data_IF_774487825580
#
_entry.id   IF_774487825580
#
_cell.length_a   1.000
_cell.length_b   1.000
_cell.length_c   1.000
_cell.angle_alpha   90.00
_cell.angle_beta   90.00
_cell.angle_gamma   90.00
#
_symmetry.space_group_name_H-M   'P 1'
#
loop_
_entity.id
_entity.type
_entity.pdbx_description
1 polymer ?
#
# COMPACT_ATOMS: atom_id res chain seq x y z
N UNK A 1 -18.19 18.61 -24.75
CA UNK A 1 -17.33 17.47 -26.14
C UNK A 1 -17.53 18.04 -27.33
N UNK A 2 -16.72 17.57 -28.11
CA UNK A 2 -17.23 18.28 -29.54
C UNK A 2 -16.76 16.90 -30.16
N UNK A 3 -17.39 16.57 -31.09
CA UNK A 3 -16.71 15.48 -32.35
C UNK A 3 -16.69 15.53 -33.86
N UNK A 4 -15.29 14.88 -33.60
CA UNK A 4 -14.75 15.48 -35.16
C UNK A 4 -15.25 14.02 -35.98
N UNK A 5 -15.47 14.18 -37.38
CA UNK A 5 -15.46 13.42 -38.23
C UNK A 5 -14.32 13.34 -38.71
N UNK A 6 -14.03 11.63 -39.16
CA UNK A 6 -12.72 11.08 -40.12
C UNK A 6 -12.54 12.04 -41.21
N UNK A 7 -11.71 12.45 -42.30
CA UNK A 7 -11.41 13.13 -43.38
C UNK A 7 -12.29 14.31 -43.25
N UNK A 8 -12.42 14.91 -42.02
CA UNK A 8 -12.75 16.64 -42.32
C UNK A 8 -12.10 17.14 -41.56
N UNK A 9 -11.55 18.53 -42.36
CA UNK A 9 -10.55 19.51 -41.93
C UNK A 9 -11.86 20.59 -40.32
N UNK A 10 -11.31 20.73 -39.66
CA UNK A 10 -11.50 21.89 -38.54
C UNK A 10 -11.00 22.86 -38.34
N UNK A 11 -10.95 24.26 -38.44
CA UNK A 11 -10.18 25.12 -37.56
C UNK A 11 -10.49 25.72 -36.24
N UNK A 12 -9.71 25.14 -35.55
CA UNK A 12 -9.23 25.53 -34.59
C UNK A 12 -8.72 26.42 -33.50
N UNK A 13 -9.31 27.40 -32.78
CA UNK A 13 -8.75 28.51 -32.33
C UNK A 13 -8.55 28.41 -30.91
N UNK A 14 -7.12 28.83 -29.68
CA UNK A 14 -7.29 28.64 -28.58
C UNK A 14 -6.81 29.68 -28.22
N UNK A 15 -7.91 30.02 -27.11
CA UNK A 15 -7.43 31.47 -26.50
C UNK A 15 -6.87 31.33 -25.73
N UNK A 16 -5.82 31.96 -24.86
CA UNK A 16 -5.33 31.46 -23.17
C UNK A 16 -5.07 33.09 -22.84
N UNK A 17 -5.76 32.98 -21.34
CA UNK A 17 -5.31 34.72 -21.21
C UNK A 17 -4.64 33.85 -19.43
N UNK A 18 -3.54 34.31 -18.87
CA UNK A 18 -2.74 34.11 -18.04
C UNK A 18 -3.13 35.33 -16.87
N UNK A 19 -3.80 35.25 -16.00
CA UNK A 19 -4.21 36.54 -15.17
C UNK A 19 -3.58 36.33 -13.70
N UNK A 20 -3.39 34.48 -13.98
CA UNK A 20 -2.50 34.14 -12.29
C UNK A 20 -1.40 33.02 -12.68
N UNK A 21 -0.40 33.34 -11.45
CA UNK A 21 0.82 32.47 -11.40
C UNK A 21 0.84 30.75 -11.77
N UNK A 22 1.09 30.19 -12.77
CA UNK A 22 1.17 28.48 -12.48
C UNK A 22 -0.50 27.93 -13.45
N UNK A 23 -0.84 28.98 -14.40
CA UNK A 23 -1.71 29.31 -14.85
C UNK A 23 -1.24 27.86 -16.28
N UNK A 24 -1.73 26.77 -16.48
CA UNK A 24 -1.31 25.76 -18.01
C UNK A 24 -2.13 25.87 -18.73
N UNK A 25 -1.94 25.53 -20.17
CA UNK A 25 -3.05 25.02 -20.93
C UNK A 25 -2.39 23.43 -21.14
N UNK A 26 -3.58 22.80 -21.59
CA UNK A 26 -3.41 21.41 -22.29
C UNK A 26 -4.28 21.45 -23.44
N UNK A 27 -3.83 21.11 -24.23
CA UNK A 27 -4.36 20.57 -25.85
C UNK A 27 -4.29 19.03 -26.05
N UNK A 28 -5.45 18.84 -26.27
CA UNK A 28 -5.36 17.41 -26.91
C UNK A 28 -6.16 16.72 -27.36
N UNK A 29 -6.56 15.58 -28.16
CA UNK A 29 -7.67 14.91 -28.53
C UNK A 29 -7.66 13.64 -28.47
N UNK A 30 -8.69 12.89 -28.02
CA UNK A 30 -9.13 11.46 -27.86
C UNK A 30 -9.47 10.90 -29.14
N UNK A 31 -8.74 9.95 -29.32
CA UNK A 31 -9.39 9.04 -30.70
C UNK A 31 -10.10 8.15 -30.09
N UNK A 32 -11.51 7.73 -29.41
CA UNK A 32 -12.24 7.02 -29.02
C UNK A 32 -11.57 6.02 -28.45
N UNK A 33 -11.71 6.21 -26.94
CA UNK A 33 -11.17 5.47 -25.70
C UNK A 33 -12.35 4.31 -25.47
N UNK A 34 -12.96 4.42 -26.41
CA UNK A 34 -14.38 3.54 -26.45
C UNK A 34 -13.97 2.11 -26.08
N UNK A 35 -12.31 1.13 -26.30
CA UNK A 35 -12.31 0.37 -26.66
C UNK A 35 -10.58 0.34 -26.41
N UNK A 36 -10.11 -1.43 -25.00
CA UNK A 36 -8.97 -1.38 -24.94
C UNK A 36 -7.86 -2.24 -25.61
N UNK A 37 -8.74 -2.61 -27.24
CA UNK A 37 -7.99 -3.30 -28.31
C UNK A 37 -7.01 -3.28 -28.63
N UNK A 38 -6.20 -1.84 -28.28
CA UNK A 38 -4.54 -1.82 -28.74
C UNK A 38 -3.77 -2.60 -27.39
N UNK A 39 -4.05 -2.47 -26.30
CA UNK A 39 -3.31 -2.82 -24.57
C UNK A 39 -3.76 -4.19 -24.64
N UNK A 40 -4.96 -4.69 -25.10
CA UNK A 40 -5.49 -6.19 -25.27
C UNK A 40 -4.47 -6.92 -26.29
N UNK A 41 -4.31 -6.80 -27.75
CA UNK A 41 -4.09 -6.92 -28.47
C UNK A 41 -2.28 -7.41 -28.21
N UNK A 42 -1.53 -6.06 -27.75
CA UNK A 42 -0.06 -6.01 -26.86
C UNK A 42 -0.22 -7.01 -26.04
N UNK A 43 -0.64 -7.09 -24.92
CA UNK A 43 -1.02 -7.97 -23.85
C UNK A 43 -1.22 -9.76 -24.06
N UNK A 44 -1.84 -9.93 -25.56
CA UNK A 44 -1.77 -11.35 -25.99
C UNK A 44 -0.54 -11.73 -26.42
N UNK A 45 0.20 -11.02 -27.07
CA UNK A 45 1.81 -11.21 -27.75
C UNK A 45 2.43 -10.95 -26.70
N UNK A 46 2.81 -10.78 -25.23
CA UNK A 46 3.69 -10.66 -24.26
C UNK A 46 3.41 -11.91 -23.62
N UNK A 47 4.94 -12.42 -22.74
CA UNK A 47 4.84 -12.96 -21.87
C UNK A 47 4.27 -12.46 -20.67
N UNK A 48 4.42 -11.28 -20.17
CA UNK A 48 4.27 -10.90 -18.54
C UNK A 48 3.38 -8.99 -19.40
N UNK A 49 2.52 -8.75 -18.66
CA UNK A 49 1.69 -7.71 -18.41
C UNK A 49 2.24 -6.51 -17.42
N UNK A 50 2.75 -6.12 -17.59
CA UNK A 50 2.85 -4.86 -16.35
C UNK A 50 1.94 -3.36 -16.62
N UNK A 51 1.17 -3.41 -15.65
CA UNK A 51 0.54 -2.09 -15.27
C UNK A 51 0.41 -1.58 -14.28
N UNK A 52 0.88 -0.24 -14.84
CA UNK A 52 1.26 0.70 -13.98
C UNK A 52 -0.27 1.99 -13.74
N UNK A 53 -1.03 2.09 -12.75
CA UNK A 53 -2.02 2.05 -12.73
C UNK A 53 -2.17 3.23 -11.39
N UNK A 54 -2.89 4.12 -11.03
CA UNK A 54 -3.14 4.72 -9.81
C UNK A 54 -3.63 6.30 -10.26
N UNK A 55 -3.01 7.16 -9.51
CA UNK A 55 -3.29 8.69 -9.11
C UNK A 55 -2.66 9.26 -10.44
N UNK A 56 -2.68 10.85 -10.24
CA UNK A 56 -1.96 11.50 -10.75
C UNK A 56 -2.13 13.31 -10.08
N UNK A 57 -1.81 13.99 -11.21
CA UNK A 57 -1.71 15.23 -10.27
C UNK A 57 -3.18 15.59 -10.72
N UNK A 58 -4.40 15.70 -11.13
CA UNK A 58 -5.79 16.19 -11.54
C UNK A 58 -6.37 14.91 -10.19
N UNK A 59 -5.99 13.82 -9.75
CA UNK A 59 -7.10 12.86 -8.91
C UNK A 59 -6.19 12.69 -7.51
N UNK A 60 -5.09 13.52 -7.14
CA UNK A 60 -4.29 13.74 -6.13
C UNK A 60 -3.55 15.13 -5.54
N UNK A 61 -3.80 15.31 -4.52
CA UNK A 61 -3.29 16.99 -4.22
C UNK A 61 -4.19 17.31 -2.98
N UNK A 62 -3.72 18.78 -2.75
CA UNK A 62 -4.19 19.76 -1.69
C UNK A 62 -5.66 19.76 -2.15
N UNK A 63 -7.10 19.38 -1.25
CA UNK A 63 -8.02 19.91 -1.77
C UNK A 63 -8.49 18.98 -2.94
N UNK A 64 -7.90 17.99 -3.41
CA UNK A 64 -8.51 16.69 -4.27
C UNK A 64 -8.92 15.54 -3.26
N UNK A 65 -9.80 15.73 -2.27
CA UNK A 65 -10.78 14.63 -2.05
C UNK A 65 -11.62 13.70 -2.74
N UNK A 66 -11.69 12.41 -2.34
CA UNK A 66 -12.54 11.11 -3.06
C UNK A 66 -13.50 11.27 -1.88
N UNK A 67 -14.66 10.63 -3.07
CA UNK A 67 -15.65 10.04 -2.75
C UNK A 67 -15.87 8.31 -2.56
N UNK A 68 -14.86 8.14 -3.66
CA UNK A 68 -14.66 6.65 -3.08
C UNK A 68 -12.93 6.23 -3.22
N UNK A 69 -12.43 4.99 -3.22
CA UNK A 69 -10.96 4.41 -3.15
C UNK A 69 -10.55 3.70 -4.03
N UNK A 70 -11.32 3.27 -5.05
CA UNK A 70 -11.25 2.63 -6.21
C UNK A 70 -10.36 3.55 -7.38
N UNK A 71 -9.09 2.38 -8.19
CA UNK A 71 -8.54 3.10 -9.24
C UNK A 71 -9.55 4.21 -10.21
N UNK A 72 -8.79 5.25 -10.19
CA UNK A 72 -9.24 6.27 -10.87
C UNK A 72 -9.90 5.91 -12.57
N UNK A 73 -11.15 6.60 -12.64
CA UNK A 73 -11.28 6.71 -14.10
C UNK A 73 -11.70 4.96 -14.63
N UNK A 74 -11.82 4.96 -15.83
CA UNK A 74 -11.47 3.34 -16.44
C UNK A 74 -10.33 2.13 -16.06
N UNK A 75 -9.58 2.66 -15.15
CA UNK A 75 -8.38 1.83 -15.08
C UNK A 75 -8.64 0.76 -14.83
N UNK A 76 -9.68 0.56 -14.08
CA UNK A 76 -10.13 -1.29 -13.37
C UNK A 76 -10.23 -1.66 -14.53
N UNK A 77 -11.26 -1.33 -15.37
CA UNK A 77 -11.67 -1.99 -16.80
C UNK A 77 -11.09 -2.34 -17.64
N UNK A 78 -9.62 -1.28 -17.90
CA UNK A 78 -8.36 -1.88 -18.45
C UNK A 78 -7.50 -2.88 -18.34
N UNK A 79 -7.59 -2.93 -16.32
CA UNK A 79 -6.83 -4.19 -15.71
C UNK A 79 -7.71 -5.67 -16.53
N UNK A 80 -8.98 -5.65 -15.93
CA UNK A 80 -9.59 -6.56 -16.40
C UNK A 80 -9.78 -7.40 -18.14
N UNK A 81 -9.99 -6.22 -18.70
CA UNK A 81 -9.81 -6.75 -20.24
C UNK A 81 -8.58 -7.00 -20.37
N UNK A 82 -7.13 -6.60 -20.06
CA UNK A 82 -5.76 -7.67 -20.12
C UNK A 82 -5.73 -8.82 -19.35
N UNK A 83 -6.55 -8.96 -18.26
CA UNK A 83 -6.29 -9.92 -17.27
C UNK A 83 -7.43 -11.13 -18.08
N UNK A 84 -8.21 -10.57 -18.77
CA UNK A 84 -9.27 -11.60 -19.93
C UNK A 84 -8.56 -12.26 -20.74
N UNK A 85 -6.92 -11.35 -21.55
CA UNK A 85 -6.28 -12.46 -22.20
C UNK A 85 -5.76 -13.72 -22.10
N UNK A 86 -5.70 -13.67 -20.68
CA UNK A 86 -4.53 -14.70 -19.85
C UNK A 86 -3.63 -14.82 -19.62
N UNK A 87 -2.54 -13.62 -20.41
CA UNK A 87 -1.86 -13.23 -20.04
C UNK A 87 -1.64 -12.79 -18.63
N UNK A 88 -0.15 -13.07 -18.14
CA UNK A 88 0.31 -13.01 -16.53
C UNK A 88 0.00 -11.43 -15.99
N UNK A 89 -0.60 -10.82 -15.48
CA UNK A 89 -0.52 -9.49 -15.09
C UNK A 89 -0.14 -9.08 -13.76
N UNK A 90 0.92 -8.19 -13.62
CA UNK A 90 1.36 -7.38 -12.28
C UNK A 90 1.49 -6.17 -12.29
N UNK A 91 0.41 -5.65 -11.47
CA UNK A 91 0.02 -4.54 -11.20
C UNK A 91 1.02 -3.65 -10.70
N UNK A 92 1.33 -2.49 -10.95
CA UNK A 92 2.05 -1.46 -10.00
C UNK A 92 1.10 -0.69 -9.84
N UNK A 93 1.04 -0.20 -8.41
CA UNK A 93 -0.06 0.88 -8.18
C UNK A 93 0.67 2.37 -7.73
N UNK A 94 0.38 3.07 -8.00
CA UNK A 94 1.19 4.33 -7.80
C UNK A 94 0.50 5.55 -7.53
N UNK A 95 -0.09 5.52 -6.20
CA UNK A 95 -1.26 6.40 -5.44
C UNK A 95 -0.70 7.31 -4.45
N UNK A 96 -1.12 8.38 -3.71
CA UNK A 96 -0.83 8.73 -2.83
C UNK A 96 -2.29 8.29 -1.75
N UNK A 97 -2.53 7.46 -1.73
CA UNK A 97 -3.72 6.47 -0.86
C UNK A 97 -3.84 5.35 -1.02
N UNK A 98 -4.21 4.59 -0.09
CA UNK A 98 -4.65 3.54 0.00
C UNK A 98 -5.82 2.93 -1.30
N UNK A 99 -6.02 2.29 -1.65
CA UNK A 99 -6.59 1.57 -2.75
C UNK A 99 -7.43 0.65 -2.40
N UNK A 100 -9.11 0.67 -2.69
CA UNK A 100 -9.68 -0.65 -2.56
C UNK A 100 -9.82 -1.64 -3.99
N UNK A 101 -8.35 -2.27 -3.65
CA UNK A 101 -8.00 -3.28 -4.88
C UNK A 101 -8.26 -4.26 -4.69
N UNK A 102 -10.26 -4.86 -4.17
CA UNK A 102 -9.98 -6.23 -4.20
C UNK A 102 -10.09 -7.03 -5.15
N UNK A 103 -10.78 -6.30 -6.49
CA UNK A 103 -10.60 -7.29 -7.85
C UNK A 103 -9.49 -7.84 -8.06
N UNK A 104 -8.47 -6.85 -8.01
CA UNK A 104 -7.04 -7.06 -8.39
C UNK A 104 -6.42 -8.29 -7.37
N UNK A 105 -6.89 -7.95 -6.30
CA UNK A 105 -6.18 -8.83 -5.00
C UNK A 105 -6.90 -10.24 -5.30
N UNK A 106 -8.02 -10.76 -5.55
CA UNK A 106 -8.89 -11.67 -5.67
C UNK A 106 -7.99 -12.34 -7.32
N UNK A 107 -7.62 -11.32 -8.30
CA UNK A 107 -7.44 -11.92 -9.57
C UNK A 107 -5.73 -12.29 -10.24
N UNK A 108 -5.50 -10.83 -9.71
CA UNK A 108 -3.76 -10.80 -10.05
C UNK A 108 -2.65 -11.29 -9.24
N UNK A 109 -1.60 -11.94 -9.52
CA UNK A 109 -0.51 -13.11 -9.59
C UNK A 109 0.15 -12.25 -8.62
N UNK A 110 0.35 -10.58 -8.87
CA UNK A 110 1.01 -9.66 -8.29
C UNK A 110 0.97 -8.26 -8.36
N UNK A 111 0.71 -7.81 -7.11
CA UNK A 111 0.59 -6.12 -6.64
C UNK A 111 2.17 -5.59 -6.43
N UNK A 112 2.27 -4.33 -7.13
CA UNK A 112 3.23 -3.76 -5.79
C UNK A 112 3.09 -2.22 -5.57
N UNK A 113 2.70 -2.24 -4.52
CA UNK A 113 2.58 -0.64 -4.04
C UNK A 113 3.54 -0.16 -3.76
N UNK A 114 3.59 1.02 -5.01
CA UNK A 114 5.39 1.88 -5.48
C UNK A 114 4.84 3.34 -4.78
N UNK A 115 3.42 3.52 -4.15
CA UNK A 115 2.99 5.10 -3.56
C UNK A 115 3.72 6.17 -4.61
N UNK A 116 4.14 6.98 -4.41
CA UNK A 116 5.05 8.00 -5.46
C UNK A 116 6.16 8.41 -4.94
N UNK A 117 7.03 7.05 -6.01
CA UNK A 117 8.31 6.93 -5.93
C UNK A 117 9.68 8.05 -5.93
N UNK A 118 8.73 9.23 -6.43
CA UNK A 118 10.13 10.43 -6.76
C UNK A 118 10.73 9.63 -7.80
N UNK A 119 11.67 10.62 -7.80
CA UNK A 119 12.78 10.59 -8.95
C UNK A 119 13.44 9.21 -9.32
N UNK A 120 14.07 8.58 -8.76
CA UNK A 120 14.49 7.11 -8.86
C UNK A 120 13.18 6.12 -9.02
N UNK A 121 12.03 6.23 -8.99
CA UNK A 121 11.19 5.51 -8.88
C UNK A 121 11.12 4.55 -9.95
N UNK A 122 10.82 4.74 -11.26
CA UNK A 122 11.29 3.87 -12.21
C UNK A 122 12.10 2.98 -12.38
N UNK A 123 13.58 3.42 -11.80
CA UNK A 123 14.75 2.32 -11.26
C UNK A 123 14.21 1.31 -10.03
N UNK A 124 13.73 1.89 -9.39
CA UNK A 124 13.23 0.98 -8.14
C UNK A 124 12.34 0.12 -8.73
N UNK A 125 11.13 0.57 -8.95
CA UNK A 125 10.37 -0.22 -9.40
C UNK A 125 10.86 -1.53 -11.01
N UNK A 126 11.61 -0.77 -11.29
CA UNK A 126 11.98 -1.69 -13.10
C UNK A 126 12.99 -3.58 -12.01
N UNK A 127 13.89 -2.56 -10.39
CA UNK A 127 15.21 -3.74 -10.14
C UNK A 127 13.90 -4.23 -9.09
N UNK A 128 12.81 -3.88 -8.32
CA UNK A 128 11.81 -4.74 -8.03
C UNK A 128 11.66 -6.27 -8.82
N UNK A 129 10.83 -5.32 -9.94
CA UNK A 129 10.18 -6.34 -11.31
C UNK A 129 10.93 -7.45 -11.18
N UNK A 130 12.41 -7.13 -11.63
CA UNK A 130 13.14 -8.11 -12.41
C UNK A 130 14.02 -8.81 -11.56
N UNK A 131 13.69 -9.00 -9.82
CA UNK A 131 14.43 -9.49 -8.92
C UNK A 131 15.89 -8.60 -8.58
N UNK A 132 16.04 -8.00 -9.18
CA UNK A 132 17.50 -7.06 -8.66
C UNK A 132 17.35 -6.26 -7.09
N UNK A 133 16.47 -6.47 -6.88
CA UNK A 133 16.39 -6.02 -5.31
C UNK A 133 15.30 -6.56 -4.50
N UNK A 134 15.25 -6.89 -3.23
CA UNK A 134 13.75 -7.77 -3.20
C UNK A 134 12.69 -6.47 -2.13
N UNK A 135 11.37 -6.77 -2.32
CA UNK A 135 10.60 -5.53 -1.87
C UNK A 135 10.49 -5.99 -0.33
N UNK A 136 11.20 -4.83 0.83
CA UNK A 136 11.26 -5.12 2.09
C UNK A 136 10.29 -4.02 2.58
N UNK A 137 9.57 -3.32 1.85
CA UNK A 137 8.89 -1.97 2.51
C UNK A 137 7.44 -3.42 3.36
N UNK A 138 6.77 -2.22 4.37
CA UNK A 138 5.49 -2.50 4.68
C UNK A 138 4.45 -0.70 5.10
N UNK A 139 3.32 -1.82 4.81
CA UNK A 139 1.90 -0.78 5.09
C UNK A 139 1.85 -0.11 5.90
N UNK A 140 2.62 1.59 5.78
CA UNK A 140 2.14 2.36 6.73
C UNK A 140 1.21 2.74 7.05
N UNK A 141 0.12 2.66 6.44
CA UNK A 141 -1.27 2.20 6.47
C UNK A 141 -1.88 1.26 6.49
N UNK A 142 -3.34 0.91 6.94
CA UNK A 142 -4.43 0.37 6.10
C UNK A 142 -5.39 -0.06 5.01
N UNK A 143 -5.05 -0.86 4.45
CA UNK A 143 -5.42 -0.51 3.34
C UNK A 143 -7.16 -1.27 3.06
N UNK A 144 -8.26 -0.32 3.24
CA UNK A 144 -9.93 -0.84 3.26
C UNK A 144 -10.27 -1.76 2.18
N UNK A 145 -11.58 -2.13 2.53
CA UNK A 145 -11.72 -3.62 0.90
C UNK A 145 -13.13 -2.32 0.94
N UNK A 146 -13.44 -0.93 1.40
CA UNK A 146 -14.44 -0.25 1.10
C UNK A 146 -14.43 1.18 2.02
N UNK A 147 -14.78 2.38 0.94
CA UNK A 147 -14.94 3.85 1.40
C UNK A 147 -15.41 3.55 3.37
N UNK A 148 -16.49 2.91 3.34
CA UNK A 148 -17.74 2.55 4.05
C UNK A 148 -16.60 1.70 5.64
N UNK A 149 -15.49 1.28 5.31
CA UNK A 149 -15.25 1.04 6.33
C UNK A 149 -14.35 2.32 7.14
N UNK A 150 -14.01 3.40 6.87
CA UNK A 150 -13.67 4.73 7.11
C UNK A 150 -14.28 5.32 8.20
N UNK A 151 -13.19 5.35 9.55
CA UNK A 151 -11.88 5.27 9.26
C UNK A 151 -11.05 4.20 9.90
N UNK A 152 -9.97 2.97 9.31
CA UNK A 152 -9.54 1.98 9.22
C UNK A 152 -8.81 1.93 9.88
N UNK A 153 -8.71 2.32 10.79
CA UNK A 153 -7.07 2.41 11.85
C UNK A 153 -6.93 0.50 12.77
N UNK A 154 -5.57 0.52 12.52
CA UNK A 154 -4.95 -0.94 12.92
C UNK A 154 -5.06 -0.52 14.28
N UNK A 155 -4.87 0.71 14.94
CA UNK A 155 -4.86 0.56 16.43
C UNK A 155 -6.41 1.03 17.10
N UNK A 156 -7.16 0.31 16.17
CA UNK A 156 -8.69 0.47 16.80
C UNK A 156 -9.05 -0.18 18.28
N UNK A 157 -10.00 0.89 18.83
CA UNK A 157 -10.61 0.24 20.31
C UNK A 157 -11.19 -1.66 20.57
N UNK A 158 -11.22 -2.07 21.44
CA UNK A 158 -12.44 -3.02 21.68
C UNK A 158 -13.40 -2.79 21.48
N UNK A 159 -14.09 -4.21 20.70
CA UNK A 159 -15.64 -3.87 20.80
C UNK A 159 -16.37 -2.63 19.76
N UNK A 160 -15.31 -2.45 18.63
CA UNK A 160 -16.18 -1.36 17.62
C UNK A 160 -15.93 -2.47 16.43
N UNK A 161 -15.98 -3.55 16.14
CA UNK A 161 -16.42 -4.67 14.79
C UNK A 161 -17.66 -4.39 14.95
N UNK A 162 -17.64 -3.71 13.33
CA UNK A 162 -19.07 -3.53 12.17
C UNK A 162 -18.69 -4.55 11.38
N UNK A 163 -19.98 -5.16 11.18
CA UNK A 163 -20.29 -6.57 10.43
C UNK A 163 -20.62 -5.79 9.30
N UNK A 164 -20.48 -6.26 8.24
CA UNK A 164 -20.75 -5.85 7.11
C UNK A 164 -21.67 -6.84 6.38
N UNK A 165 -22.78 -6.68 5.60
CA UNK A 165 -23.75 -7.92 5.38
C UNK A 165 -22.67 -8.14 3.78
N UNK A 166 -22.03 -7.82 3.23
CA UNK A 166 -21.60 -7.60 2.06
C UNK A 166 -20.19 -8.50 1.41
N UNK A 167 -19.60 -8.25 2.83
CA UNK A 167 -18.39 -7.78 2.55
C UNK A 167 -17.53 -8.04 4.31
N UNK A 168 -16.37 -8.46 4.51
CA UNK A 168 -15.54 -8.89 5.13
C UNK A 168 -15.46 -7.64 5.87
N UNK A 169 -15.41 -7.49 7.86
CA UNK A 169 -15.23 -6.67 8.01
C UNK A 169 -13.46 -6.36 8.12
N UNK A 170 -12.49 -7.46 8.45
CA UNK A 170 -11.20 -7.18 7.95
C UNK A 170 -10.97 -6.11 7.10
N UNK A 171 -10.07 -5.85 7.20
CA UNK A 171 -9.19 -4.70 6.00
C UNK A 171 -8.75 -5.65 4.87
N UNK A 172 -8.48 -5.19 3.44
CA UNK A 172 -7.93 -5.86 2.34
C UNK A 172 -6.49 -6.10 2.65
N UNK A 173 -5.41 -5.19 3.16
CA UNK A 173 -4.80 -5.31 3.23
C UNK A 173 -4.14 -4.65 5.30
N UNK A 174 -3.67 -5.50 6.10
CA UNK A 174 -3.37 -4.51 7.23
C UNK A 174 -2.21 -3.63 7.10
N UNK A 175 -2.21 -2.55 8.41
CA UNK A 175 -1.07 -2.21 8.63
C UNK A 175 0.29 -2.53 8.84
N UNK A 176 1.56 -2.55 8.38
CA UNK A 176 2.48 -3.62 8.92
C UNK A 176 2.69 -4.61 7.77
N UNK A 177 1.56 -5.06 6.70
CA UNK A 177 1.59 -6.09 5.61
C UNK A 177 2.44 -5.65 4.93
N UNK A 178 3.04 -6.48 4.09
CA UNK A 178 4.08 -6.73 2.82
C UNK A 178 4.49 -7.89 2.93
N UNK A 179 4.89 -8.33 1.30
CA UNK A 179 5.61 -9.56 0.86
C UNK A 179 6.62 -9.39 0.38
N UNK A 180 7.65 -9.94 0.13
CA UNK A 180 9.13 -10.27 -0.39
C UNK A 180 9.28 -11.12 -0.92
N UNK A 181 10.68 -11.89 -1.69
CA UNK A 181 10.72 -12.33 -2.50
C UNK A 181 11.81 -13.46 -1.26
N UNK A 182 11.58 -13.59 -0.24
CA UNK A 182 12.36 -14.80 0.65
C UNK A 182 10.96 -14.62 1.90
N UNK A 183 11.47 -15.80 2.99
CA UNK A 183 10.48 -16.00 3.66
C UNK A 183 11.34 -16.39 4.89
N UNK A 184 10.57 -15.46 5.89
CA UNK A 184 11.43 -15.47 7.58
C UNK A 184 10.41 -16.28 8.28
N UNK A 185 11.67 -16.68 9.25
CA UNK A 185 11.05 -17.17 10.78
C UNK A 185 11.41 -16.67 11.78
N UNK A 186 10.20 -16.95 12.54
CA UNK A 186 10.79 -16.15 14.04
C UNK A 186 10.63 -17.21 15.36
N UNK A 187 12.01 -17.32 16.20
CA UNK A 187 11.87 -18.26 17.31
C UNK A 187 12.58 -17.75 18.50
N UNK A 188 12.61 -18.32 19.35
CA UNK A 188 13.11 -18.22 20.57
C UNK A 188 12.81 -16.14 21.56
N UNK A 189 11.71 -15.97 20.88
CA UNK A 189 11.04 -15.26 21.84
C UNK A 189 11.22 -15.06 23.32
N UNK A 190 12.03 -14.29 24.05
CA UNK A 190 12.50 -13.89 25.38
C UNK A 190 11.73 -12.28 26.06
N UNK A 191 11.92 -11.65 26.91
CA UNK A 191 11.42 -11.01 27.66
C UNK A 191 12.74 -10.66 29.01
N UNK A 192 13.34 -9.62 29.10
CA UNK A 192 14.69 -9.39 29.61
C UNK A 192 13.46 -9.04 31.32
N UNK A 193 12.63 -8.92 31.68
CA UNK A 193 11.91 -9.06 32.50
C UNK A 193 10.85 -9.17 32.66
N UNK A 194 9.70 -10.35 33.53
CA UNK A 194 8.57 -10.49 33.49
C UNK A 194 7.56 -9.37 33.80
N UNK A 195 8.13 -8.72 34.82
CA UNK A 195 7.55 -7.59 35.57
C UNK A 195 8.26 -5.90 35.36
N UNK A 196 7.61 -5.33 35.28
CA UNK A 196 8.63 -3.68 35.26
C UNK A 196 7.51 -2.65 36.05
N UNK A 197 8.70 -1.61 36.70
CA UNK A 197 7.80 -0.78 37.10
C UNK A 197 7.54 0.31 36.55
N UNK A 198 6.64 1.35 36.92
CA UNK A 198 6.29 2.27 35.82
C UNK A 198 7.58 3.39 34.89
N UNK A 199 8.92 3.36 35.67
CA UNK A 199 10.08 4.18 35.20
C UNK A 199 10.68 3.05 34.66
N UNK A 200 10.58 1.11 34.16
CA UNK A 200 11.47 0.72 33.95
C UNK A 200 11.31 0.60 32.31
N UNK A 201 12.47 0.01 31.82
CA UNK A 201 12.12 -0.90 30.41
C UNK A 201 12.16 -2.70 30.13
N UNK A 202 11.53 -3.23 29.31
CA UNK A 202 11.78 -4.17 28.82
C UNK A 202 12.11 -4.59 27.78
N UNK A 203 13.53 -5.35 27.06
CA UNK A 203 13.66 -5.58 26.21
C UNK A 203 13.40 -6.88 25.46
N UNK A 204 12.72 -7.24 24.37
CA UNK A 204 12.02 -8.42 23.90
C UNK A 204 13.00 -8.83 23.09
N UNK A 205 13.66 -9.84 22.62
CA UNK A 205 14.74 -10.38 22.22
C UNK A 205 13.98 -11.53 21.39
N UNK A 206 14.30 -11.42 19.57
CA UNK A 206 13.25 -12.55 19.01
C UNK A 206 14.46 -12.94 18.03
N UNK A 207 14.67 -14.14 17.47
CA UNK A 207 15.87 -14.61 16.15
C UNK A 207 14.69 -14.66 15.18
N UNK A 208 15.36 -14.27 14.38
CA UNK A 208 15.06 -14.03 13.00
C UNK A 208 16.07 -14.74 11.95
N UNK A 209 15.40 -15.37 11.43
CA UNK A 209 16.02 -16.37 10.16
C UNK A 209 15.21 -16.43 8.74
N UNK A 210 16.61 -15.75 8.06
CA UNK A 210 15.77 -16.15 6.22
C UNK A 210 15.75 -17.48 6.26
N UNK A 211 14.88 -18.12 5.98
CA UNK A 211 14.51 -19.29 5.87
C UNK A 211 14.19 -19.97 3.98
N UNK A 212 14.19 -18.55 3.28
CA UNK A 212 14.09 -18.64 1.83
C UNK A 212 15.21 -18.58 0.86
N UNK A 213 15.63 -18.63 -0.08
CA UNK A 213 16.27 -18.67 -1.23
C UNK A 213 17.01 -17.45 -1.70
N UNK A 214 16.42 -16.36 -1.10
CA UNK A 214 17.23 -15.08 -1.60
C UNK A 214 17.45 -14.14 -0.52
N UNK A 215 18.16 -13.28 -0.28
CA UNK A 215 18.48 -12.04 0.22
C UNK A 215 17.23 -11.09 0.56
N UNK A 216 17.06 -11.10 1.65
CA UNK A 216 15.58 -9.88 2.16
C UNK A 216 16.11 -9.16 3.35
N UNK A 217 14.92 -8.57 3.19
CA UNK A 217 14.89 -7.43 4.77
C UNK A 217 13.65 -7.83 4.82
N UNK A 218 13.72 -8.29 6.20
CA UNK A 218 12.86 -8.33 7.87
C UNK A 218 12.48 -7.34 8.59
N UNK A 219 11.62 -7.40 8.57
CA UNK A 219 11.17 -6.28 9.37
C UNK A 219 9.76 -6.67 10.75
N UNK A 220 10.72 -7.15 11.52
CA UNK A 220 10.08 -7.28 12.97
C UNK A 220 9.58 -6.13 13.79
N UNK A 221 8.17 -6.31 14.34
CA UNK A 221 7.00 -5.20 14.50
C UNK A 221 6.96 -5.86 15.88
N UNK A 222 7.53 -5.16 17.08
CA UNK A 222 6.64 -5.16 18.25
C UNK A 222 5.64 -4.50 18.41
N UNK A 223 4.20 -5.37 18.57
CA UNK A 223 3.00 -4.60 19.11
C UNK A 223 2.87 -4.68 20.91
N UNK A 224 2.26 -4.10 21.58
CA UNK A 224 1.62 -3.65 22.69
C UNK A 224 0.08 -3.75 22.67
N UNK A 225 -0.23 -4.91 23.87
CA UNK A 225 -1.79 -4.75 23.94
C UNK A 225 -2.01 -4.75 25.69
N UNK A 226 -3.04 -3.61 25.84
CA UNK A 226 -3.16 -3.70 27.32
C UNK A 226 -4.29 -4.48 27.42
N UNK A 227 -3.99 -5.31 28.80
CA UNK A 227 -5.04 -5.95 29.01
C UNK A 227 -6.35 -5.57 30.22
N UNK A 228 -6.18 -4.65 30.93
CA UNK A 228 -6.45 -3.87 31.97
C UNK A 228 -6.07 -2.37 32.16
N UNK A 229 -7.04 -1.55 31.61
CA UNK A 229 -6.79 -0.19 31.55
C UNK A 229 -7.99 0.81 32.11
N UNK A 230 -8.26 1.26 32.89
CA UNK A 230 -9.12 2.48 33.15
C UNK A 230 -9.50 3.39 32.35
N UNK A 231 -9.11 3.58 30.95
CA UNK A 231 -9.33 3.71 29.73
C UNK A 231 -9.32 2.95 28.82
N UNK A 232 -10.14 3.11 27.82
CA UNK A 232 -10.35 2.72 26.99
C UNK A 232 -9.13 2.73 25.40
N UNK A 233 -7.91 1.36 25.79
CA UNK A 233 -7.18 1.68 24.81
C UNK A 233 -7.13 0.78 23.54
N UNK A 234 -6.34 1.04 22.42
CA UNK A 234 -6.11 0.36 21.26
C UNK A 234 -6.24 -1.56 21.70
N UNK A 235 -6.73 -2.10 20.63
CA UNK A 235 -6.67 -3.37 20.90
C UNK A 235 -4.53 -3.99 20.51
N UNK A 236 -4.00 -2.79 19.98
CA UNK A 236 -2.53 -2.92 19.72
C UNK A 236 -2.26 -1.88 19.56
N UNK A 237 -0.81 -1.59 19.58
CA UNK A 237 0.02 -0.66 19.47
C UNK A 237 1.18 -0.60 19.09
N UNK A 238 2.00 -0.16 17.74
CA UNK A 238 2.95 -0.33 17.45
C UNK A 238 4.35 0.28 18.68
N UNK A 239 4.79 -0.80 19.20
CA UNK A 239 5.45 -0.11 19.93
C UNK A 239 7.12 0.04 19.63
N UNK A 240 7.74 -0.65 19.00
CA UNK A 240 9.26 -1.02 18.34
C UNK A 240 9.12 -1.17 16.69
N UNK A 241 10.12 -1.56 16.05
CA UNK A 241 10.37 -2.76 14.91
C UNK A 241 11.82 -2.41 14.25
N UNK A 242 12.21 -2.67 13.69
CA UNK A 242 13.78 -2.68 12.96
C UNK A 242 13.76 -3.38 11.88
N UNK A 243 14.27 -2.70 11.03
CA UNK A 243 14.87 -3.35 9.30
C UNK A 243 15.72 -4.35 9.20
N UNK A 244 16.32 -5.24 9.37
CA UNK A 244 17.68 -6.07 8.89
C UNK A 244 17.50 -6.94 7.59
N UNK A 245 18.69 -6.66 6.92
CA UNK A 245 19.04 -7.73 5.58
C UNK A 245 19.70 -8.61 6.01
N UNK A 246 19.09 -9.79 5.27
CA UNK A 246 19.37 -11.64 5.92
C UNK A 246 19.67 -12.47 4.48
N UNK A 247 20.68 -12.88 4.79
CA UNK A 247 21.06 -14.31 3.17
C UNK A 247 20.27 -14.98 3.84
N UNK A 248 20.38 -15.84 2.28
CA UNK A 248 19.64 -17.43 2.81
C UNK A 248 19.79 -18.03 4.04
N UNK A 249 19.52 -18.51 5.22
CA UNK A 249 20.04 -19.08 5.86
C UNK A 249 20.89 -18.52 7.19
N UNK A 250 20.92 -17.46 6.82
CA UNK A 250 21.42 -16.23 7.81
C UNK A 250 20.33 -16.19 9.40
N UNK A 251 20.58 -16.46 10.32
CA UNK A 251 19.73 -15.72 11.79
C UNK A 251 20.21 -14.73 12.24
N UNK A 252 19.56 -13.87 12.86
CA UNK A 252 20.13 -12.57 13.87
C UNK A 252 19.00 -12.73 15.15
N UNK A 253 19.45 -12.27 15.93
CA UNK A 253 19.22 -12.11 17.32
C UNK A 253 18.67 -10.73 17.06
N UNK A 254 17.09 -10.25 17.38
CA UNK A 254 16.95 -8.74 17.13
C UNK A 254 16.14 -8.32 18.31
N UNK A 255 17.11 -7.48 19.16
CA UNK A 255 16.56 -6.84 20.77
C UNK A 255 15.62 -5.85 20.18
N UNK A 256 14.33 -5.43 20.85
CA UNK A 256 13.12 -4.43 20.60
C UNK A 256 12.89 -3.77 22.21
N UNK A 257 13.61 -2.43 22.89
CA UNK A 257 13.31 -2.26 23.88
C UNK A 257 11.99 -1.02 24.17
N UNK A 258 11.44 -1.15 24.92
CA UNK A 258 10.12 -0.67 25.12
C UNK A 258 10.19 -0.20 26.85
N UNK A 259 9.52 1.14 27.35
CA UNK A 259 9.63 1.67 28.12
C UNK A 259 8.49 3.09 28.78
N UNK A 260 8.54 3.62 29.36
CA UNK A 260 7.50 4.63 29.70
C UNK A 260 7.16 5.15 28.74
N UNK A 261 7.40 5.55 27.65
CA UNK A 261 7.24 6.04 26.22
C UNK A 261 6.13 5.12 25.84
N UNK A 262 6.40 4.24 25.73
CA UNK A 262 5.66 2.96 24.56
C UNK A 262 4.15 3.01 25.30
N UNK A 263 4.24 2.87 26.65
CA UNK A 263 3.36 2.17 27.73
C UNK A 263 2.56 3.18 28.32
N UNK A 264 3.15 4.51 28.20
CA UNK A 264 1.98 5.33 28.98
C UNK A 264 0.67 5.83 28.19
N UNK A 265 -0.29 6.11 29.07
CA UNK A 265 -1.55 6.69 28.47
C UNK A 265 -1.91 7.94 29.39
N UNK A 266 -2.62 8.87 28.62
CA UNK A 266 -3.33 9.80 29.19
C UNK A 266 -4.31 9.14 29.87
N UNK A 267 -4.54 9.94 30.88
CA UNK A 267 -5.95 9.65 32.29
C UNK A 267 -7.01 10.42 31.50
N UNK A 268 -7.95 10.20 32.41
CA UNK A 268 -9.45 11.07 31.77
C UNK A 268 -9.13 12.61 32.03
N UNK A 269 -8.00 12.65 33.03
CA UNK A 269 -7.43 14.25 33.23
C UNK A 269 -6.43 14.73 32.49
N UNK A 270 -6.29 14.24 31.64
CA UNK A 270 -5.22 14.77 30.43
C UNK A 270 -3.67 14.57 31.07
N UNK A 271 -3.45 13.71 32.52
CA UNK A 271 -2.25 13.33 32.64
C UNK A 271 -1.54 12.35 32.75
#
# INVERSE_FOLDING_TARGET
DFHFEAGRTYKIRIEFVNDRRGARVIFGYSAGWENFSAAVEAARKADVAILCMGDNEETSGENFDRTDLNLPGRQLELVQAVYATGTPVVLVLQSGRPVTANWENDHLPAILEAWFPGEQGGTAIAKTLFGNAAPGGRLPITFPRSVGQIPCHYSRRPGGGKRYVEMDWLPLYPFGYGLTYTTFAYSDMTLSRSVIGPQDTVTVSVTVTNTGKYTGDAVPQLYVRDMFSSVVKPERQLAAFRRLTLAPGESRRVELTIGPKQLRTLGPDYV
#
